data_IF_450598728007
#
_entry.id   IF_450598728007
#
_cell.length_a   1.000
_cell.length_b   1.000
_cell.length_c   1.000
_cell.angle_alpha   90.00
_cell.angle_beta   90.00
_cell.angle_gamma   90.00
#
_symmetry.space_group_name_H-M   'P 1'
#
loop_
_entity.id
_entity.type
_entity.pdbx_description
1 polymer ?
#
# COMPACT_ATOMS: atom_id res chain seq x y z
N UNK A 1 23.99 13.41 -15.76
CA UNK A 1 22.27 13.39 -15.63
C UNK A 1 21.81 12.59 -16.55
N UNK A 2 21.46 11.25 -16.26
CA UNK A 2 21.03 10.22 -16.71
C UNK A 2 19.64 10.52 -16.63
N UNK A 3 19.36 10.28 -18.49
CA UNK A 3 17.11 10.73 -18.54
C UNK A 3 16.77 9.67 -18.13
N UNK A 4 15.69 10.22 -17.41
CA UNK A 4 14.18 9.05 -17.35
C UNK A 4 13.58 7.86 -17.73
N UNK A 5 14.20 8.08 -19.31
CA UNK A 5 14.16 7.44 -20.33
C UNK A 5 14.88 5.84 -19.67
N UNK A 6 16.09 6.27 -19.62
CA UNK A 6 17.11 4.70 -19.20
C UNK A 6 16.52 3.80 -17.91
N UNK A 7 15.85 4.79 -17.03
CA UNK A 7 15.68 4.02 -16.19
C UNK A 7 14.36 2.94 -16.52
N UNK A 8 13.48 3.28 -17.24
CA UNK A 8 12.41 2.16 -17.96
C UNK A 8 12.94 1.01 -18.58
N UNK A 9 14.26 1.56 -19.70
CA UNK A 9 14.37 0.54 -20.39
C UNK A 9 15.11 -0.58 -19.71
N UNK A 10 15.19 -0.23 -18.70
CA UNK A 10 16.56 -2.03 -17.70
C UNK A 10 15.47 -2.62 -16.91
N UNK A 11 14.08 -1.82 -16.76
CA UNK A 11 13.11 -2.99 -16.20
C UNK A 11 12.31 -3.70 -16.84
N UNK A 12 12.44 -3.43 -18.44
CA UNK A 12 11.72 -4.09 -19.15
C UNK A 12 12.82 -5.26 -19.50
N UNK A 13 14.14 -5.07 -19.43
CA UNK A 13 15.05 -6.57 -19.67
C UNK A 13 15.52 -7.24 -18.80
N UNK A 14 14.99 -7.18 -17.41
CA UNK A 14 15.00 -8.12 -16.37
C UNK A 14 13.69 -9.48 -16.05
N UNK A 15 12.53 -9.56 -17.47
CA UNK A 15 11.54 -10.14 -17.48
C UNK A 15 12.16 -11.72 -18.64
N UNK A 16 13.02 -11.48 -19.30
CA UNK A 16 13.69 -12.71 -19.92
C UNK A 16 15.13 -12.85 -19.77
N UNK A 17 15.34 -13.77 -18.78
CA UNK A 17 16.44 -14.53 -18.22
C UNK A 17 15.85 -15.82 -17.49
N UNK A 18 15.68 -16.37 -17.98
CA UNK A 18 15.13 -17.60 -17.17
C UNK A 18 14.74 -18.94 -18.57
N UNK A 19 16.12 -19.07 -19.51
CA UNK A 19 16.47 -20.42 -20.34
C UNK A 19 16.89 -21.29 -19.64
N UNK A 20 16.03 -22.62 -19.15
CA UNK A 20 16.97 -23.89 -18.80
C UNK A 20 17.34 -24.13 -20.33
N UNK A 21 18.94 -24.53 -20.31
CA UNK A 21 19.69 -25.09 -21.32
C UNK A 21 19.69 -26.49 -20.51
N UNK A 22 19.25 -27.69 -21.32
CA UNK A 22 19.79 -28.89 -21.44
C UNK A 22 19.07 -29.89 -21.98
N UNK A 23 19.46 -29.84 -23.07
CA UNK A 23 18.83 -30.83 -24.53
C UNK A 23 19.56 -32.10 -23.89
N UNK A 24 18.46 -33.14 -23.90
CA UNK A 24 19.02 -34.73 -24.30
C UNK A 24 18.27 -34.97 -25.75
N UNK A 25 18.83 -35.80 -26.32
CA UNK A 25 18.78 -36.46 -27.88
C UNK A 25 17.80 -37.43 -28.24
N UNK A 26 17.25 -37.56 -29.18
CA UNK A 26 16.20 -38.41 -29.34
C UNK A 26 16.67 -39.95 -29.44
N UNK A 27 15.53 -40.96 -28.98
CA UNK A 27 15.46 -42.09 -29.15
C UNK A 27 14.14 -42.85 -29.88
N UNK A 28 14.16 -43.26 -30.44
CA UNK A 28 12.46 -43.73 -31.35
C UNK A 28 11.97 -45.17 -31.10
N UNK A 29 10.76 -44.91 -31.62
CA UNK A 29 9.79 -45.68 -31.33
C UNK A 29 9.06 -46.50 -30.21
N UNK A 30 7.81 -46.19 -29.97
CA UNK A 30 6.84 -46.95 -30.05
C UNK A 30 5.07 -46.66 -29.68
N UNK A 31 4.33 -46.90 -30.53
CA UNK A 31 3.10 -47.00 -30.66
C UNK A 31 2.46 -47.29 -29.59
N UNK A 32 1.11 -46.50 -29.13
CA UNK A 32 0.02 -47.14 -28.94
C UNK A 32 -0.97 -46.41 -28.13
N UNK A 33 -2.34 -46.04 -28.41
CA UNK A 33 -3.53 -46.01 -28.01
C UNK A 33 -3.94 -45.42 -26.66
N UNK A 34 -4.71 -44.10 -27.30
CA UNK A 34 -6.47 -44.37 -26.13
C UNK A 34 -6.33 -42.46 -26.07
N UNK A 35 -7.04 -42.15 -27.04
CA UNK A 35 -8.66 -41.42 -26.48
C UNK A 35 -9.72 -42.15 -25.80
N UNK A 36 -10.51 -41.46 -24.51
CA UNK A 36 -11.06 -40.08 -25.15
C UNK A 36 -11.19 -39.57 -23.21
N UNK A 37 -12.56 -39.17 -23.32
CA UNK A 37 -12.94 -37.72 -23.57
C UNK A 37 -13.27 -36.69 -22.34
N UNK A 38 -13.17 -35.49 -22.40
CA UNK A 38 -13.82 -34.46 -22.20
C UNK A 38 -15.34 -35.17 -21.19
N UNK A 39 -14.94 -34.75 -19.70
CA UNK A 39 -16.35 -34.40 -18.38
C UNK A 39 -16.45 -33.33 -18.28
N UNK A 40 -17.54 -32.50 -18.80
CA UNK A 40 -17.97 -31.45 -17.68
C UNK A 40 -19.36 -32.44 -16.47
N UNK A 41 -18.75 -32.25 -15.28
CA UNK A 41 -19.89 -32.85 -14.11
C UNK A 41 -19.57 -31.66 -13.45
N UNK A 42 -20.83 -30.45 -13.51
CA UNK A 42 -21.22 -30.24 -12.16
C UNK A 42 -21.85 -30.99 -11.35
N UNK A 43 -21.62 -30.91 -9.84
CA UNK A 43 -21.91 -31.31 -8.69
C UNK A 43 -22.54 -30.58 -8.22
N UNK A 44 -23.85 -30.24 -7.69
CA UNK A 44 -24.45 -29.43 -6.86
C UNK A 44 -24.48 -30.68 -5.73
N UNK A 45 -25.33 -30.32 -4.39
CA UNK A 45 -25.73 -30.71 -2.92
C UNK A 45 -23.96 -31.33 -2.00
N UNK A 46 -24.65 -30.44 -1.24
CA UNK A 46 -23.54 -30.70 -0.10
C UNK A 46 -24.05 -30.13 1.13
N UNK A 47 -25.12 -29.73 1.42
CA UNK A 47 -25.60 -29.06 3.23
C UNK A 47 -25.10 -30.32 3.78
N UNK A 48 -23.78 -29.46 5.23
CA UNK A 48 -23.67 -30.00 6.39
C UNK A 48 -23.22 -29.10 7.40
N UNK A 49 -24.17 -29.24 8.25
CA UNK A 49 -24.53 -28.25 9.24
C UNK A 49 -23.36 -28.93 10.18
N UNK A 50 -22.44 -27.76 10.55
CA UNK A 50 -21.21 -28.11 11.54
C UNK A 50 -22.33 -27.38 12.68
N UNK A 51 -22.78 -28.44 13.64
CA UNK A 51 -22.86 -28.24 14.84
C UNK A 51 -21.22 -28.21 15.64
N UNK A 52 -21.63 -26.95 16.06
CA UNK A 52 -20.48 -26.69 17.45
C UNK A 52 -20.71 -27.32 18.92
N UNK A 53 -20.47 -27.92 19.74
CA UNK A 53 -20.66 -28.72 20.68
C UNK A 53 -20.81 -27.40 21.91
N UNK A 54 -21.49 -27.70 22.27
CA UNK A 54 -22.52 -27.20 23.89
C UNK A 54 -21.20 -27.75 24.72
N UNK A 55 -20.31 -26.96 25.57
CA UNK A 55 -19.71 -27.11 26.77
C UNK A 55 -20.50 -26.16 27.88
N UNK A 56 -20.71 -27.48 29.06
CA UNK A 56 -21.06 -26.59 30.29
C UNK A 56 -20.47 -25.83 31.22
N UNK A 57 -21.03 -25.47 32.35
CA UNK A 57 -20.41 -25.19 33.53
C UNK A 57 -20.82 -23.37 33.86
N UNK A 58 -21.44 -23.14 34.27
CA UNK A 58 -21.83 -22.89 35.93
C UNK A 58 -23.02 -22.11 36.49
N UNK A 59 -24.14 -22.98 36.56
CA UNK A 59 -24.79 -22.70 37.76
C UNK A 59 -24.53 -22.07 38.96
N UNK A 60 -25.59 -20.85 39.69
CA UNK A 60 -25.27 -19.37 40.22
C UNK A 60 -26.66 -18.91 40.31
N UNK A 61 -27.16 -19.47 41.17
CA UNK A 61 -28.45 -18.43 41.25
C UNK A 61 -28.61 -16.89 41.69
N UNK A 62 -29.34 -15.87 41.51
CA UNK A 62 -29.33 -14.64 42.05
C UNK A 62 -29.70 -14.27 42.98
N UNK A 63 -28.78 -13.67 43.51
CA UNK A 63 -29.36 -13.16 45.01
C UNK A 63 -29.31 -11.70 44.87
N UNK A 64 -31.16 -11.39 44.96
CA UNK A 64 -31.39 -9.92 44.83
C UNK A 64 -31.66 -9.24 46.27
N UNK A 65 -30.34 -8.58 46.74
CA UNK A 65 -30.58 -7.48 48.09
C UNK A 65 -29.27 -6.36 47.99
N UNK A 66 -28.82 -5.76 47.06
CA UNK A 66 -28.38 -4.75 47.60
C UNK A 66 -28.91 -3.66 46.37
N UNK A 67 -29.04 -2.16 47.87
CA UNK A 67 -29.47 -0.93 47.52
C UNK A 67 -28.35 0.17 46.70
N UNK A 68 -28.83 0.54 45.61
CA UNK A 68 -27.91 1.62 44.78
C UNK A 68 -26.86 2.48 46.00
N UNK A 69 -25.66 2.34 45.37
CA UNK A 69 -24.99 3.14 46.32
C UNK A 69 -24.96 4.26 45.26
N UNK A 70 -24.62 5.90 45.69
CA UNK A 70 -24.57 7.07 45.14
C UNK A 70 -23.23 6.86 44.37
N UNK A 71 -22.41 7.50 43.52
CA UNK A 71 -21.45 7.95 43.02
C UNK A 71 -21.26 8.75 43.48
N UNK A 72 -19.82 8.69 43.97
CA UNK A 72 -19.22 9.53 44.88
C UNK A 72 -18.14 10.80 43.76
N UNK A 73 -18.63 12.07 44.09
CA UNK A 73 -17.88 12.69 43.42
C UNK A 73 -16.27 12.95 43.65
N UNK A 74 -15.12 12.33 43.01
CA UNK A 74 -13.84 12.76 43.67
C UNK A 74 -13.19 14.10 43.20
N UNK A 75 -13.39 15.46 44.13
CA UNK A 75 -12.82 16.52 44.33
C UNK A 75 -11.51 16.45 44.91
N UNK A 76 -10.26 15.91 44.39
CA UNK A 76 -9.02 15.92 44.49
C UNK A 76 -8.66 17.34 44.56
N UNK A 77 -8.56 18.27 46.23
CA UNK A 77 -7.86 19.82 46.18
C UNK A 77 -7.05 19.34 47.09
N UNK A 78 -5.85 20.30 46.90
CA UNK A 78 -4.71 20.90 47.51
C UNK A 78 -3.23 19.96 47.02
N UNK A 79 -2.62 21.14 46.61
CA UNK A 79 -1.34 22.05 47.70
C UNK A 79 -0.94 22.74 46.83
N UNK A 80 -1.04 23.92 47.59
CA UNK A 80 -0.25 25.35 47.75
C UNK A 80 0.97 24.88 48.08
N UNK A 81 2.19 24.65 46.78
CA UNK A 81 3.84 25.01 47.44
C UNK A 81 3.99 26.05 46.48
N UNK A 82 4.35 26.91 47.66
CA UNK A 82 5.13 28.29 47.43
C UNK A 82 6.16 28.27 47.31
N UNK A 83 7.14 28.11 45.96
CA UNK A 83 8.40 28.22 45.75
C UNK A 83 9.07 28.79 44.24
N UNK A 84 9.50 29.77 45.01
CA UNK A 84 10.36 30.95 43.44
C UNK A 84 10.23 31.18 42.10
N UNK A 85 9.83 32.54 41.28
CA UNK A 85 10.11 32.55 40.34
C UNK A 85 11.59 32.96 39.98
N UNK A 86 12.48 31.64 39.28
CA UNK A 86 14.01 31.93 39.06
C UNK A 86 14.01 31.93 37.58
N UNK A 87 14.87 31.97 36.97
CA UNK A 87 14.47 33.63 35.94
C UNK A 87 15.01 33.34 34.71
N UNK A 88 13.77 33.96 33.80
CA UNK A 88 14.04 34.25 32.63
C UNK A 88 14.36 33.15 31.69
N UNK A 89 13.16 32.33 31.12
CA UNK A 89 13.49 31.80 29.96
C UNK A 89 13.42 32.21 28.73
N UNK A 90 14.82 33.07 28.44
CA UNK A 90 14.64 33.75 27.00
C UNK A 90 14.54 33.01 26.07
N UNK A 91 13.64 33.77 25.15
CA UNK A 91 12.98 33.27 24.51
C UNK A 91 14.00 34.38 23.66
N UNK A 92 15.10 32.88 23.05
CA UNK A 92 15.76 33.30 22.04
C UNK A 92 14.72 33.36 20.57
N UNK A 93 14.62 34.96 20.39
CA UNK A 93 13.93 35.14 19.37
C UNK A 93 15.06 34.38 18.00
N UNK A 94 14.40 33.41 17.60
CA UNK A 94 15.21 32.88 16.78
C UNK A 94 14.79 33.61 15.24
N UNK A 95 16.13 34.57 15.10
CA UNK A 95 15.79 35.40 13.79
C UNK A 95 15.68 34.68 13.20
N UNK A 96 14.30 34.65 12.46
CA UNK A 96 13.75 34.07 11.30
C UNK A 96 15.01 34.24 9.99
N UNK A 97 15.97 32.64 10.24
CA UNK A 97 16.42 33.12 8.55
C UNK A 97 15.61 32.76 7.37
N UNK A 98 16.01 33.71 6.55
CA UNK A 98 15.28 33.84 5.34
C UNK A 98 15.23 32.46 4.92
N UNK A 99 15.87 31.45 5.19
CA UNK A 99 16.08 29.78 4.67
C UNK A 99 15.03 29.08 5.44
N UNK A 100 14.78 29.55 6.33
CA UNK A 100 13.67 29.00 7.29
C UNK A 100 12.27 29.52 6.77
N UNK A 101 12.19 30.52 6.41
CA UNK A 101 10.98 30.98 5.86
C UNK A 101 10.49 30.00 4.49
N UNK A 102 11.54 30.38 3.73
CA UNK A 102 11.49 29.47 2.44
C UNK A 102 11.08 27.91 2.28
N UNK A 103 11.69 27.31 3.43
CA UNK A 103 11.47 26.01 4.39
C UNK A 103 9.56 25.93 4.57
N UNK A 104 9.46 26.67 5.18
CA UNK A 104 7.80 26.67 5.61
C UNK A 104 6.96 27.03 4.50
N UNK A 105 7.21 28.03 3.88
CA UNK A 105 6.20 28.10 2.33
C UNK A 105 6.61 27.07 1.24
N UNK A 106 7.61 26.95 1.42
CA UNK A 106 7.82 25.16 0.25
C UNK A 106 6.50 24.01 1.02
N UNK A 107 6.72 23.42 2.60
CA UNK A 107 6.01 23.09 3.17
C UNK A 107 4.28 23.04 3.34
N UNK A 108 4.26 24.50 2.88
CA UNK A 108 2.65 24.47 3.20
C UNK A 108 1.90 24.71 1.66
N UNK A 109 3.13 24.94 0.13
CA UNK A 109 2.90 24.90 -0.95
C UNK A 109 2.50 23.43 -1.22
N UNK A 110 3.34 22.76 -0.51
CA UNK A 110 3.26 20.61 -0.50
C UNK A 110 1.85 20.14 -0.03
N UNK A 111 1.38 20.88 1.36
CA UNK A 111 0.30 20.68 1.95
C UNK A 111 -0.83 21.34 1.47
N UNK A 112 -1.04 22.18 0.41
CA UNK A 112 -2.47 22.57 0.31
C UNK A 112 -2.34 21.80 -1.37
N UNK A 113 -1.19 21.35 -2.18
CA UNK A 113 -1.25 20.26 -3.36
C UNK A 113 -1.57 19.04 -3.03
N UNK A 114 -1.24 18.10 -1.98
CA UNK A 114 -1.80 17.27 -1.19
C UNK A 114 -3.28 17.03 -1.38
N UNK A 115 -3.59 18.48 -0.43
CA UNK A 115 -5.11 18.60 -0.28
C UNK A 115 -5.86 18.40 -1.13
N UNK A 116 -5.59 19.66 -2.39
CA UNK A 116 -5.98 19.16 -3.76
C UNK A 116 -6.26 17.77 -4.59
N UNK A 117 -4.85 16.70 -4.36
CA UNK A 117 -5.01 15.84 -4.73
C UNK A 117 -6.02 14.94 -4.20
N UNK A 118 -6.00 15.24 -2.39
CA UNK A 118 -6.65 14.02 -1.98
C UNK A 118 -8.45 14.10 -2.41
N UNK A 119 -8.67 15.80 -2.49
CA UNK A 119 -10.00 16.01 -2.82
C UNK A 119 -10.27 15.54 -4.33
N UNK A 120 -9.15 15.58 -5.65
CA UNK A 120 -9.67 14.70 -6.87
C UNK A 120 -9.60 13.29 -6.43
N UNK A 121 -8.76 12.59 -5.73
CA UNK A 121 -9.10 11.18 -5.72
C UNK A 121 -10.36 10.74 -4.52
N UNK A 122 -10.94 11.76 -3.93
CA UNK A 122 -12.27 11.58 -3.03
C UNK A 122 -13.66 11.45 -3.96
N UNK A 123 -13.13 12.23 -5.55
CA UNK A 123 -13.97 12.43 -6.09
C UNK A 123 -14.54 11.28 -7.08
N UNK A 124 -13.12 10.04 -6.81
CA UNK A 124 -13.21 9.00 -8.12
C UNK A 124 -14.46 8.16 -7.21
N UNK A 125 -15.32 7.74 -7.92
CA UNK A 125 -16.57 6.86 -7.10
C UNK A 125 -16.15 5.63 -7.91
N UNK A 126 -16.01 4.40 -7.14
CA UNK A 126 -15.79 3.08 -7.69
C UNK A 126 -16.97 2.67 -7.09
N UNK A 127 -17.36 1.62 -7.32
CA UNK A 127 -18.80 0.26 -7.08
C UNK A 127 -17.81 -0.43 -5.64
N UNK A 128 -18.20 -0.16 -4.63
CA UNK A 128 -18.01 -0.86 -3.35
C UNK A 128 -17.66 -2.29 -3.51
N UNK A 129 -16.32 -2.94 -3.00
CA UNK A 129 -16.00 -4.21 -3.39
C UNK A 129 -15.88 -4.74 -4.87
N UNK A 130 -16.12 -3.89 -5.57
CA UNK A 130 -15.55 -4.29 -7.09
C UNK A 130 -14.04 -4.79 -7.32
N UNK A 131 -13.44 -5.64 -7.91
CA UNK A 131 -12.16 -6.45 -8.03
C UNK A 131 -11.41 -5.63 -8.47
N UNK A 132 -10.08 -5.75 -8.05
CA UNK A 132 -8.82 -4.81 -8.96
C UNK A 132 -8.89 -5.84 -10.36
N UNK A 133 -9.23 -4.58 -12.06
CA UNK A 133 -8.90 -5.30 -13.27
C UNK A 133 -7.27 -5.53 -13.09
N UNK A 134 -6.87 -6.38 -14.05
CA UNK A 134 -5.34 -7.04 -14.51
C UNK A 134 -4.70 -5.63 -14.59
N UNK A 135 -5.15 -4.34 -15.34
CA UNK A 135 -4.25 -3.65 -15.57
C UNK A 135 -4.16 -2.59 -13.96
N UNK A 136 -4.89 -2.47 -13.32
CA UNK A 136 -4.76 -1.88 -12.19
C UNK A 136 -4.10 -2.58 -10.78
N UNK A 137 -4.15 -3.46 -10.53
CA UNK A 137 -3.29 -4.87 -10.11
C UNK A 137 -2.26 -4.54 -10.50
N UNK A 138 -1.01 -4.76 -11.98
CA UNK A 138 0.05 -5.08 -12.19
C UNK A 138 0.90 -3.34 -11.76
N UNK A 139 0.08 -2.34 -12.00
CA UNK A 139 0.70 -1.13 -11.07
C UNK A 139 0.45 -0.77 -9.44
N UNK A 140 -0.52 -1.62 -8.77
CA UNK A 140 -0.33 -1.65 -7.75
C UNK A 140 1.13 -2.99 -6.74
N UNK A 141 0.66 -3.82 -7.81
CA UNK A 141 2.01 -5.02 -7.75
C UNK A 141 3.06 -4.33 -8.14
N UNK A 142 3.81 -3.73 -9.29
CA UNK A 142 4.96 -2.78 -8.70
C UNK A 142 4.97 -1.96 -8.05
N UNK A 143 4.34 -0.99 -7.20
CA UNK A 143 4.41 -0.05 -6.48
C UNK A 143 4.78 -0.70 -4.94
N UNK A 144 4.34 -1.97 -4.53
CA UNK A 144 4.33 -2.87 -3.49
C UNK A 144 5.51 -3.39 -3.73
N UNK A 145 5.95 -4.20 -4.60
CA UNK A 145 7.04 -5.00 -5.10
C UNK A 145 8.54 -4.97 -4.90
N UNK A 146 8.41 -3.52 -5.68
CA UNK A 146 9.53 -2.76 -6.16
C UNK A 146 9.64 -1.76 -5.29
N UNK A 147 8.98 -0.49 -5.23
CA UNK A 147 9.01 0.70 -4.45
C UNK A 147 8.74 0.71 -3.16
N UNK A 148 7.20 0.12 -2.39
CA UNK A 148 7.08 0.66 -0.81
C UNK A 148 5.93 -0.35 -0.59
N UNK A 149 6.03 -1.21 0.42
CA UNK A 149 4.97 -2.16 1.00
C UNK A 149 3.56 -0.92 1.73
N UNK A 150 4.69 0.24 1.96
CA UNK A 150 3.96 0.93 3.19
C UNK A 150 3.86 2.19 2.16
N UNK A 151 3.17 2.60 0.74
CA UNK A 151 3.33 4.33 0.83
C UNK A 151 2.55 4.62 1.91
N UNK A 152 3.00 5.89 2.10
CA UNK A 152 2.50 7.38 2.71
C UNK A 152 1.13 7.68 2.45
N UNK A 153 0.62 8.34 2.45
CA UNK A 153 -0.89 8.54 2.25
C UNK A 153 -0.83 9.74 0.42
N UNK A 154 -0.02 10.92 0.66
CA UNK A 154 0.05 10.97 -0.97
C UNK A 154 0.28 10.57 -1.37
N UNK A 155 1.88 9.46 -1.64
CA UNK A 155 1.29 8.65 -2.49
C UNK A 155 -0.15 7.55 -2.90
N UNK A 156 -0.50 6.56 -1.99
CA UNK A 156 -1.87 6.50 -2.32
C UNK A 156 -2.67 7.23 -2.95
N UNK A 157 -3.19 8.57 -2.52
CA UNK A 157 -3.80 9.72 -3.27
C UNK A 157 -3.35 9.57 -4.91
N UNK A 158 -2.08 9.78 -5.14
CA UNK A 158 -1.49 9.32 -6.47
C UNK A 158 -1.83 8.52 -7.17
N UNK A 159 -1.84 7.39 -6.25
CA UNK A 159 -2.10 5.71 -7.16
C UNK A 159 -3.72 5.77 -7.39
N UNK A 160 -4.12 6.28 -6.46
CA UNK A 160 -5.76 6.15 -7.04
C UNK A 160 -5.96 7.37 -7.92
N UNK A 161 -5.81 8.19 -7.81
CA UNK A 161 -5.82 9.32 -9.30
C UNK A 161 -5.17 8.51 -10.74
N UNK A 162 -4.07 7.76 -10.61
CA UNK A 162 -3.49 7.29 -11.90
C UNK A 162 -4.05 5.60 -12.22
N UNK A 163 -4.38 5.45 -11.28
CA UNK A 163 -5.43 3.80 -11.92
C UNK A 163 -6.47 4.42 -11.78
N UNK A 164 -7.50 5.56 -11.90
CA UNK A 164 -8.63 5.71 -11.71
C UNK A 164 -9.66 4.93 -10.32
N UNK A 165 -9.06 4.58 -9.26
CA UNK A 165 -9.45 3.70 -8.55
C UNK A 165 -9.78 4.63 -6.99
N UNK A 166 -11.13 4.21 -6.48
CA UNK A 166 -11.20 5.15 -5.29
C UNK A 166 -10.32 5.08 -3.84
N UNK A 167 -10.03 6.12 -3.27
CA UNK A 167 -8.82 6.03 -2.17
C UNK A 167 -8.88 4.87 -1.78
N UNK A 168 -9.73 4.63 -0.88
CA UNK A 168 -10.15 3.97 -0.06
C UNK A 168 -10.06 2.09 -0.22
N UNK A 169 -10.39 2.12 -1.53
CA UNK A 169 -9.78 0.71 -1.93
C UNK A 169 -8.42 0.35 -2.47
N UNK A 170 -7.73 1.36 -3.01
CA UNK A 170 -6.09 1.60 -2.59
C UNK A 170 -5.31 1.23 -1.33
N UNK A 171 -5.99 1.97 -0.60
CA UNK A 171 -5.64 1.88 1.22
C UNK A 171 -6.12 0.52 1.35
N UNK A 172 -7.04 -0.30 1.45
CA UNK A 172 -7.57 -1.62 1.80
C UNK A 172 -6.53 -2.31 1.06
N UNK A 173 -6.27 -2.69 -0.28
CA UNK A 173 -5.32 -3.31 -1.44
C UNK A 173 -4.23 -3.77 -0.60
N UNK A 174 -4.01 -2.31 -0.24
CA UNK A 174 -2.44 -2.21 0.59
C UNK A 174 -2.27 -2.67 1.74
N UNK A 175 -3.25 -3.16 2.45
CA UNK A 175 -3.50 -3.72 3.83
C UNK A 175 -3.67 -5.14 3.80
N UNK A 176 -4.54 -5.54 3.15
CA UNK A 176 -4.96 -6.63 2.89
C UNK A 176 -3.36 -7.73 2.07
N UNK A 177 -2.79 -6.86 0.80
CA UNK A 177 -1.49 -6.98 0.63
C UNK A 177 -0.40 -7.62 1.56
N UNK A 178 -0.26 -6.49 2.73
CA UNK A 178 0.52 -6.75 3.49
C UNK A 178 0.15 -7.88 4.77
N UNK A 179 -1.24 -8.19 5.04
CA UNK A 179 -1.57 -9.05 5.84
C UNK A 179 -1.11 -10.90 4.88
N UNK A 180 -1.23 -10.64 3.76
CA UNK A 180 -1.17 -11.95 2.84
C UNK A 180 0.38 -12.30 3.17
N UNK A 181 1.41 -11.44 2.99
CA UNK A 181 2.34 -11.03 2.44
C UNK A 181 3.50 -10.41 4.14
N UNK A 182 3.77 -11.46 4.39
CA UNK A 182 4.55 -10.74 6.05
C UNK A 182 6.08 -10.38 5.14
N UNK A 183 6.82 -11.03 4.30
CA UNK A 183 7.29 -10.54 4.51
C UNK A 183 8.18 -9.56 3.51
N UNK A 184 9.23 -8.69 3.40
CA UNK A 184 9.56 -8.01 2.43
C UNK A 184 10.58 -7.05 3.77
N UNK A 185 12.02 -7.04 2.82
CA UNK A 185 13.04 -5.89 3.23
C UNK A 185 12.45 -4.86 3.04
N UNK A 186 13.01 -3.49 3.90
CA UNK A 186 12.45 -2.09 3.94
C UNK A 186 13.54 -1.30 4.08
N UNK A 187 14.04 -0.32 3.90
CA UNK A 187 15.16 0.55 4.52
C UNK A 187 14.06 1.85 4.65
N UNK A 188 14.15 2.59 5.95
CA UNK A 188 13.76 3.77 6.01
C UNK A 188 14.35 4.61 5.46
N UNK A 189 13.60 6.00 4.89
CA UNK A 189 14.60 6.68 4.17
C UNK A 189 13.20 8.65 4.44
N UNK A 190 13.60 9.60 4.10
CA UNK A 190 12.99 10.28 3.47
C UNK A 190 12.92 11.16 2.90
N UNK A 191 11.52 11.62 2.30
CA UNK A 191 11.15 12.36 1.09
C UNK A 191 11.85 13.84 1.09
N UNK A 192 11.83 14.30 -0.17
CA UNK A 192 11.68 15.07 -0.19
C UNK A 192 11.51 16.59 0.47
N UNK A 193 10.09 16.37 0.38
CA UNK A 193 9.03 16.90 1.42
C UNK A 193 9.31 17.00 2.92
N UNK A 194 9.86 15.81 3.06
CA UNK A 194 10.50 15.49 4.88
C UNK A 194 9.39 14.61 5.50
N UNK A 195 8.73 13.43 4.43
CA UNK A 195 8.27 12.50 4.94
C UNK A 195 9.07 11.02 5.11
N UNK A 196 8.92 10.53 6.24
CA UNK A 196 9.27 9.02 6.52
C UNK A 196 8.85 8.38 5.51
N UNK A 197 9.42 7.71 4.84
CA UNK A 197 9.23 6.31 3.81
C UNK A 197 10.07 4.84 3.76
N UNK A 198 9.59 4.25 3.70
CA UNK A 198 9.89 2.96 3.76
C UNK A 198 9.67 2.39 2.52
N UNK A 199 11.37 2.30 1.79
CA UNK A 199 11.46 1.65 0.39
C UNK A 199 11.78 0.47 0.22
N UNK A 200 11.81 -0.26 -0.83
CA UNK A 200 12.19 -1.82 -1.00
C UNK A 200 13.94 -1.30 -1.54
N UNK A 201 14.96 -2.23 -1.33
CA UNK A 201 15.95 -1.85 -1.90
C UNK A 201 15.92 -1.66 -3.26
N UNK A 202 14.71 -2.47 -4.29
CA UNK A 202 15.16 -2.03 -5.25
C UNK A 202 15.10 -0.44 -5.64
N UNK A 203 13.92 0.07 -5.10
CA UNK A 203 14.06 1.76 -5.14
C UNK A 203 15.10 2.70 -4.86
N UNK A 204 16.13 2.07 -4.08
CA UNK A 204 17.39 3.05 -3.49
C UNK A 204 18.32 2.86 -4.33
N UNK A 205 18.07 1.68 -5.44
CA UNK A 205 19.33 1.70 -6.04
C UNK A 205 19.71 3.70 -6.53
N UNK A 206 21.06 3.39 -6.63
CA UNK A 206 21.72 4.78 -7.47
C UNK A 206 21.01 4.92 -8.70
N UNK A 207 20.71 4.42 -9.86
CA UNK A 207 20.15 4.37 -10.82
C UNK A 207 18.98 4.77 -10.80
N UNK A 208 17.89 5.24 -9.79
CA UNK A 208 16.29 5.63 -10.11
C UNK A 208 16.45 7.35 -9.44
N UNK A 209 16.55 7.35 -8.69
CA UNK A 209 16.69 9.04 -8.54
C UNK A 209 17.36 8.73 -6.80
N UNK A 210 18.43 10.12 -6.58
CA UNK A 210 18.68 9.94 -5.16
C UNK A 210 17.87 10.99 -4.04
N UNK A 211 16.71 11.15 -4.55
CA UNK A 211 15.99 11.35 -3.51
C UNK A 211 14.20 11.05 -3.90
N UNK A 212 13.77 10.41 -3.17
CA UNK A 212 12.33 10.35 -3.45
C UNK A 212 11.16 11.57 -3.41
N UNK A 213 10.47 11.84 -4.09
CA UNK A 213 9.69 12.77 -3.33
C UNK A 213 8.06 12.79 -3.80
N UNK A 214 7.12 13.39 -4.18
CA UNK A 214 5.83 13.15 -4.68
C UNK A 214 5.60 13.06 -5.83
N UNK A 215 6.33 14.35 -6.50
CA UNK A 215 6.58 14.48 -7.97
C UNK A 215 7.16 13.75 -8.94
N UNK A 216 8.29 12.77 -8.72
CA UNK A 216 9.30 11.69 -8.88
C UNK A 216 8.36 10.36 -8.71
N UNK A 217 7.61 10.55 -7.71
CA UNK A 217 6.96 9.15 -7.19
C UNK A 217 5.84 8.84 -8.61
N UNK A 218 5.04 10.65 -8.90
CA UNK A 218 4.14 10.27 -9.98
C UNK A 218 4.43 10.22 -10.93
N UNK A 219 5.49 10.29 -11.49
CA UNK A 219 5.97 10.45 -12.91
C UNK A 219 6.42 9.03 -13.09
N UNK A 220 7.47 8.06 -12.19
CA UNK A 220 7.06 6.79 -12.25
C UNK A 220 5.72 5.86 -12.35
N UNK A 221 4.77 6.16 -11.73
CA UNK A 221 3.18 5.79 -11.40
C UNK A 221 2.76 6.02 -12.80
N UNK A 222 2.81 7.30 -13.53
CA UNK A 222 2.20 7.38 -14.61
C UNK A 222 2.71 6.69 -15.84
N UNK A 223 4.52 6.52 -16.10
CA UNK A 223 4.97 5.88 -17.14
C UNK A 223 4.61 4.52 -17.06
N UNK A 224 4.91 3.87 -15.82
CA UNK A 224 4.29 2.44 -15.72
C UNK A 224 2.83 2.09 -16.12
N UNK A 225 1.94 2.99 -15.87
CA UNK A 225 0.69 2.65 -16.36
C UNK A 225 0.78 2.81 -17.43
N UNK A 226 0.77 3.77 -18.12
CA UNK A 226 1.22 3.84 -19.55
C UNK A 226 1.80 2.24 -20.25
N UNK A 227 2.92 1.88 -19.60
CA UNK A 227 3.56 1.15 -20.26
C UNK A 227 2.58 -0.24 -19.98
N UNK A 228 2.08 -1.02 -18.60
CA UNK A 228 0.94 -1.07 -18.62
C UNK A 228 -0.16 -1.88 -19.70
N UNK A 229 -0.99 -0.37 -19.70
CA UNK A 229 -1.94 -0.31 -20.89
C UNK A 229 -1.55 -0.58 -22.53
N UNK A 230 -0.05 -0.26 -22.79
CA UNK A 230 0.30 -0.55 -23.83
C UNK A 230 0.49 -2.32 -24.22
N UNK A 231 1.16 -2.71 -22.91
CA UNK A 231 1.59 -4.45 -23.12
C UNK A 231 0.33 -4.60 -23.22
N UNK A 232 -0.73 -4.77 -22.65
CA UNK A 232 -1.77 -5.58 -22.28
C UNK A 232 -2.71 -5.30 -23.92
N UNK A 233 -2.58 -4.21 -24.73
CA UNK A 233 -2.91 -3.51 -26.13
C UNK A 233 -2.55 -5.05 -26.84
N UNK A 234 -1.08 -5.11 -27.00
CA UNK A 234 -0.21 -5.66 -28.00
C UNK A 234 -0.77 -7.38 -27.74
N UNK A 235 -0.78 -7.30 -26.62
CA UNK A 235 -1.31 -8.90 -26.32
C UNK A 235 -2.48 -9.34 -26.34
N UNK A 236 -3.82 -8.48 -26.69
CA UNK A 236 -5.02 -8.99 -27.01
C UNK A 236 -5.09 -9.67 -28.73
N UNK A 237 -5.14 -10.91 -28.80
CA UNK A 237 -5.19 -11.58 -29.89
C UNK A 237 -6.33 -10.91 -30.70
N UNK A 238 -5.62 -10.77 -31.79
CA UNK A 238 -6.74 -10.16 -32.83
C UNK A 238 -7.47 -11.36 -32.72
N UNK A 239 -8.88 -11.30 -32.95
CA UNK A 239 -9.90 -12.25 -33.03
C UNK A 239 -10.74 -12.05 -34.01
N UNK A 240 -10.24 -12.88 -35.22
CA UNK A 240 -10.39 -12.62 -36.52
C UNK A 240 -11.25 -13.91 -36.70
#
# INVERSE_FOLDING_TARGET
MTSPLHVLARAACNVVDSSPDSTPSPGPDDSSTGSPPRSWYSSTSGSDVVHFATLRYRDGSPDLDSPPQPLRPSHASNHAGNSSPSPTRRKSSKKHSPDAMLQIKYKQKMRAKRQLFMERAMRIKSLDNSPVNDHQLHVLRMVYDQITMYPPESWMVLIAIVIRRAFKQVKNWFSNERQKNKEGNSVRTETKEGDKVRLRPLALQPQWCPQWSDAFFEEVIMIYDYKVLMDLRANEPATC
#
